data_IF_169447629826
#
_entry.id   IF_169447629826
#
_cell.length_a   1.000
_cell.length_b   1.000
_cell.length_c   1.000
_cell.angle_alpha   90.00
_cell.angle_beta   90.00
_cell.angle_gamma   90.00
#
_symmetry.space_group_name_H-M   'P 1'
#
loop_
_entity.id
_entity.type
_entity.pdbx_description
1 polymer ?
#
# COMPACT_ATOMS: atom_id res chain seq x y z
N UNK A 1 14.39 -0.22 -25.71
CA UNK A 1 15.09 -0.72 -25.09
C UNK A 1 15.74 -0.94 -23.35
N UNK A 2 15.03 0.15 -23.04
CA UNK A 2 14.82 0.06 -21.66
C UNK A 2 14.73 -0.32 -20.37
N UNK A 3 13.09 -0.55 -20.85
CA UNK A 3 12.19 -1.01 -20.15
C UNK A 3 12.77 -2.94 -19.96
N UNK A 4 13.14 -3.32 -21.11
CA UNK A 4 13.86 -4.72 -21.22
C UNK A 4 15.14 -4.79 -20.58
N UNK A 5 15.81 -3.79 -20.52
CA UNK A 5 16.87 -4.67 -19.50
C UNK A 5 16.63 -3.86 -18.25
N UNK A 6 15.73 -3.21 -18.02
CA UNK A 6 15.54 -2.85 -16.49
C UNK A 6 14.62 -4.35 -15.93
N UNK A 7 13.58 -4.81 -16.47
CA UNK A 7 13.03 -6.38 -16.84
C UNK A 7 14.11 -7.55 -16.43
N UNK A 8 15.48 -7.48 -17.40
CA UNK A 8 16.54 -8.45 -16.77
C UNK A 8 16.88 -8.33 -15.51
N UNK A 9 17.55 -6.86 -15.62
CA UNK A 9 17.86 -6.85 -13.72
C UNK A 9 17.07 -7.50 -12.81
N UNK A 10 15.27 -7.11 -12.74
CA UNK A 10 14.44 -7.15 -11.81
C UNK A 10 14.46 -8.48 -12.39
N UNK A 11 14.52 -9.52 -12.33
CA UNK A 11 14.47 -10.83 -12.83
C UNK A 11 15.40 -11.72 -11.58
N UNK A 12 16.62 -11.05 -11.37
CA UNK A 12 17.51 -11.73 -10.65
C UNK A 12 16.95 -11.80 -9.49
N UNK A 13 16.00 -10.73 -8.57
CA UNK A 13 15.30 -10.50 -7.69
C UNK A 13 14.74 -11.17 -7.25
N UNK A 14 13.43 -11.48 -8.04
CA UNK A 14 11.99 -12.49 -8.26
C UNK A 14 12.01 -13.61 -8.70
N UNK A 15 13.28 -13.91 -9.20
CA UNK A 15 14.18 -15.73 -8.52
C UNK A 15 14.00 -15.92 -7.47
N UNK A 16 14.64 -14.81 -6.67
CA UNK A 16 14.71 -14.70 -5.06
C UNK A 16 13.64 -14.57 -4.14
N UNK A 17 12.39 -14.99 -5.15
CA UNK A 17 11.11 -14.52 -4.22
C UNK A 17 10.85 -13.24 -3.56
N UNK A 18 11.52 -12.14 -4.50
CA UNK A 18 11.62 -11.10 -3.75
C UNK A 18 11.69 -9.94 -5.07
N UNK A 19 10.96 -8.87 -4.48
CA UNK A 19 10.57 -7.30 -5.01
C UNK A 19 11.67 -6.56 -5.84
N UNK A 20 12.28 -5.95 -6.56
CA UNK A 20 12.81 -5.12 -7.12
C UNK A 20 13.76 -3.89 -6.01
N UNK A 21 14.76 -3.49 -5.29
CA UNK A 21 14.72 -2.79 -3.92
C UNK A 21 13.73 -1.42 -4.79
N UNK A 22 14.48 -1.15 -5.93
CA UNK A 22 13.53 0.15 -6.58
C UNK A 22 11.78 -0.08 -5.57
N UNK A 23 10.94 -1.04 -6.40
CA UNK A 23 9.94 -1.30 -5.57
C UNK A 23 9.62 -2.10 -4.58
N UNK A 24 10.40 -1.88 -3.71
CA UNK A 24 10.58 -2.03 -1.98
C UNK A 24 10.89 -0.64 -1.68
N UNK A 25 11.47 -0.05 -2.32
CA UNK A 25 11.56 1.56 -1.94
C UNK A 25 10.34 2.76 -1.78
N UNK A 26 9.75 2.36 -2.98
CA UNK A 26 8.52 2.84 -3.13
C UNK A 26 7.50 2.56 -2.35
N UNK A 27 7.04 1.34 -2.10
CA UNK A 27 6.21 0.60 -1.10
C UNK A 27 6.62 1.28 0.36
N UNK A 28 7.74 0.89 0.91
CA UNK A 28 7.92 1.64 1.99
C UNK A 28 7.94 3.11 2.23
N UNK A 29 8.11 3.75 1.37
CA UNK A 29 8.07 5.45 1.43
C UNK A 29 6.34 5.88 1.17
N UNK A 30 6.12 4.68 0.23
CA UNK A 30 4.29 5.33 0.45
C UNK A 30 3.67 4.78 1.92
N UNK A 31 4.14 3.85 2.73
CA UNK A 31 3.63 3.64 3.90
C UNK A 31 4.25 4.31 5.01
N UNK A 32 5.26 4.85 5.27
CA UNK A 32 5.97 5.82 5.80
C UNK A 32 5.28 7.18 5.88
N UNK A 33 4.96 7.35 4.26
CA UNK A 33 4.20 8.67 4.36
C UNK A 33 2.44 8.64 4.65
N UNK A 34 1.60 7.73 4.90
CA UNK A 34 0.73 7.78 5.15
C UNK A 34 1.11 7.15 6.67
N UNK A 35 1.61 7.02 7.22
CA UNK A 35 1.64 6.76 8.73
C UNK A 35 1.66 8.18 9.32
N UNK A 36 2.93 8.86 8.74
CA UNK A 36 2.83 10.44 9.10
C UNK A 36 1.41 10.87 9.02
N UNK A 37 1.21 10.74 7.70
CA UNK A 37 -0.15 11.15 7.44
C UNK A 37 -1.74 11.52 8.28
N UNK A 38 -1.44 9.92 8.41
CA UNK A 38 -2.72 9.53 10.13
C UNK A 38 -2.55 10.31 10.74
N UNK A 39 -1.29 10.11 11.33
CA UNK A 39 -1.00 10.90 12.46
C UNK A 39 -0.97 12.35 12.10
N UNK A 40 -0.59 13.21 11.61
CA UNK A 40 -0.34 14.52 11.49
C UNK A 40 -2.41 14.93 10.47
N UNK A 41 -2.55 14.60 10.44
CA UNK A 41 -4.31 14.42 10.35
C UNK A 41 -4.86 14.71 11.32
N UNK A 42 -4.34 13.66 11.84
CA UNK A 42 -5.39 13.21 13.35
C UNK A 42 -5.47 14.63 14.24
N UNK A 43 -3.95 14.85 14.26
CA UNK A 43 -3.28 15.86 15.11
C UNK A 43 -3.69 17.39 14.43
N UNK A 44 -3.88 17.86 13.12
CA UNK A 44 -4.46 19.19 12.80
C UNK A 44 -5.98 18.80 12.86
N UNK A 45 -6.22 18.10 12.90
CA UNK A 45 -8.17 18.18 13.19
C UNK A 45 -8.02 18.40 14.85
N UNK A 46 -7.54 18.56 15.57
CA UNK A 46 -7.50 18.53 17.25
C UNK A 46 -7.18 20.20 17.46
N UNK A 47 -6.72 20.74 16.04
CA UNK A 47 -5.72 22.30 16.61
C UNK A 47 -7.07 23.70 16.80
N UNK A 48 -6.98 24.57 17.29
CA UNK A 48 -7.80 25.33 17.39
C UNK A 48 -7.76 26.06 16.37
N UNK A 49 -9.42 27.11 16.04
CA UNK A 49 -9.28 27.85 14.40
C UNK A 49 -8.09 28.81 15.04
N UNK A 50 -7.23 28.73 13.93
CA UNK A 50 -5.93 30.10 14.20
C UNK A 50 -5.25 29.79 12.62
N UNK A 51 -3.96 30.56 12.77
CA UNK A 51 -2.77 30.26 11.65
C UNK A 51 -2.16 28.72 11.64
N UNK A 52 -1.68 28.82 13.15
CA UNK A 52 -1.06 27.05 13.10
C UNK A 52 -1.57 26.17 12.90
N UNK A 53 -3.21 25.99 12.36
CA UNK A 53 -4.33 24.97 11.91
C UNK A 53 -3.96 25.20 10.27
N UNK A 54 -4.37 26.69 9.84
CA UNK A 54 -3.90 26.97 8.42
C UNK A 54 -2.29 25.96 7.77
N UNK A 55 -1.02 26.47 8.45
CA UNK A 55 0.09 25.97 8.22
C UNK A 55 0.29 24.34 8.24
N UNK A 56 -0.58 24.31 9.60
CA UNK A 56 -0.94 22.15 9.64
C UNK A 56 -1.28 21.39 8.09
N UNK A 57 -2.58 22.39 7.68
CA UNK A 57 -3.07 22.13 6.62
C UNK A 57 -2.50 22.00 5.10
N UNK A 58 -1.69 22.91 5.04
CA UNK A 58 -0.85 23.41 4.03
C UNK A 58 0.09 22.01 4.09
N UNK A 59 0.75 21.69 5.65
CA UNK A 59 1.66 20.34 4.69
C UNK A 59 1.22 19.37 4.96
N UNK A 60 -0.28 19.08 5.49
CA UNK A 60 -1.15 17.65 5.25
C UNK A 60 -1.20 17.88 3.09
N UNK A 61 -1.79 19.01 2.96
CA UNK A 61 -2.08 18.89 1.42
C UNK A 61 -0.45 18.45 0.97
N UNK A 62 0.69 19.57 0.95
CA UNK A 62 1.56 19.17 0.37
C UNK A 62 2.25 17.50 0.59
N UNK A 63 1.75 16.95 1.73
CA UNK A 63 2.29 15.90 1.76
C UNK A 63 1.44 15.00 1.34
N UNK A 64 0.27 14.83 0.98
CA UNK A 64 -0.82 14.49 0.47
C UNK A 64 -0.62 14.39 -1.19
N UNK A 65 -0.16 15.48 -1.72
CA UNK A 65 0.35 15.31 -2.78
C UNK A 65 0.92 14.45 -3.38
N UNK A 66 2.36 14.71 -2.09
CA UNK A 66 3.59 14.02 -2.57
C UNK A 66 3.65 12.06 -2.56
N UNK A 67 2.35 11.92 -1.21
CA UNK A 67 1.73 10.23 -1.60
C UNK A 67 0.96 10.08 -2.91
N UNK A 68 0.56 10.89 -3.45
CA UNK A 68 0.13 11.03 -5.18
C UNK A 68 0.53 10.55 -6.12
N UNK A 69 1.86 11.34 -6.15
CA UNK A 69 2.88 11.18 -7.05
C UNK A 69 3.52 9.99 -6.99
N UNK A 70 4.32 9.65 -5.57
CA UNK A 70 4.96 8.64 -5.43
C UNK A 70 4.53 7.31 -5.58
N UNK A 71 3.10 7.67 -5.36
CA UNK A 71 2.33 6.57 -5.88
C UNK A 71 1.90 5.87 -7.05
N UNK A 72 1.80 6.93 -7.79
CA UNK A 72 1.61 6.91 -9.45
C UNK A 72 2.98 6.13 -10.04
N UNK A 73 3.71 7.24 -9.77
CA UNK A 73 5.37 6.24 -9.82
C UNK A 73 5.39 5.13 -9.54
N UNK A 74 4.94 4.56 -8.52
CA UNK A 74 5.10 2.81 -8.01
C UNK A 74 4.24 2.47 -8.95
N UNK A 75 2.74 2.51 -9.19
CA UNK A 75 1.81 2.10 -9.94
C UNK A 75 2.53 1.64 -11.53
N UNK A 76 3.29 3.14 -11.79
CA UNK A 76 3.92 2.62 -12.99
C UNK A 76 5.21 2.04 -13.25
N UNK A 77 5.96 1.47 -12.04
CA UNK A 77 6.66 1.01 -11.59
C UNK A 77 6.53 -0.71 -11.43
N UNK A 78 5.40 -1.05 -10.79
CA UNK A 78 4.50 -2.02 -10.92
C UNK A 78 4.26 -2.36 -12.33
N UNK A 79 3.90 -1.94 -13.19
CA UNK A 79 3.33 -2.00 -14.44
C UNK A 79 4.52 -2.49 -15.64
N UNK A 80 6.03 -2.03 -15.54
CA UNK A 80 6.79 -2.15 -15.88
C UNK A 80 7.49 -3.48 -15.49
N UNK A 81 7.40 -3.09 -14.30
CA UNK A 81 8.33 -4.72 -13.35
C UNK A 81 7.33 -5.38 -12.98
N UNK A 82 7.20 -6.03 -13.06
CA UNK A 82 6.29 -7.23 -11.96
C UNK A 82 6.96 -7.71 -10.90
N UNK A 83 6.25 -8.01 -9.93
CA UNK A 83 6.90 -8.76 -8.83
C UNK A 83 7.09 -9.98 -8.93
N UNK A 84 7.99 -10.49 -7.93
CA UNK A 84 8.07 -12.22 -7.82
C UNK A 84 6.57 -12.70 -7.80
N UNK A 85 6.22 -13.78 -7.86
CA UNK A 85 5.07 -14.99 -7.93
C UNK A 85 5.52 -15.44 -6.26
N UNK A 86 5.24 -15.65 -5.40
CA UNK A 86 5.06 -15.76 -3.92
C UNK A 86 4.63 -17.24 -4.13
N UNK A 87 4.69 -18.07 -2.91
CA UNK A 87 4.24 -19.12 -2.56
C UNK A 87 2.82 -19.04 -2.23
N UNK A 88 2.34 -18.00 -1.49
CA UNK A 88 0.81 -17.62 -1.47
C UNK A 88 0.18 -17.34 -2.43
N UNK A 89 0.75 -16.72 -3.81
CA UNK A 89 -0.23 -17.33 -5.26
C UNK A 89 -0.83 -18.06 -5.96
N UNK A 90 -1.12 -19.03 -5.10
CA UNK A 90 -1.92 -20.14 -5.32
C UNK A 90 -3.40 -20.21 -5.41
N UNK A 91 -4.31 -20.47 -6.92
CA UNK A 91 -5.78 -20.54 -6.64
C UNK A 91 -6.47 -20.66 -5.59
N UNK A 92 -7.19 -19.72 -4.96
CA UNK A 92 -8.19 -19.62 -4.13
C UNK A 92 -8.17 -18.18 -3.45
N UNK A 93 -9.18 -18.30 -2.48
CA UNK A 93 -9.91 -17.19 -1.96
C UNK A 93 -9.05 -16.05 -1.21
N UNK A 94 -7.81 -17.05 -0.80
CA UNK A 94 -6.70 -15.74 0.03
C UNK A 94 -6.25 -15.02 -1.24
N UNK A 95 -5.60 -15.69 -2.16
CA UNK A 95 -5.25 -14.69 -3.73
C UNK A 95 -6.16 -13.94 -3.94
N UNK A 96 -7.67 -14.09 -4.09
CA UNK A 96 -8.52 -13.19 -4.66
C UNK A 96 -8.52 -11.97 -3.32
N UNK A 97 -8.84 -12.53 -1.92
CA UNK A 97 -8.31 -11.26 -1.20
C UNK A 97 -7.17 -10.24 -1.50
N UNK A 98 -6.18 -10.93 -1.59
CA UNK A 98 -4.83 -9.97 -1.48
C UNK A 98 -4.98 -9.13 -3.11
N UNK A 99 -5.48 -9.89 -3.90
CA UNK A 99 -5.77 -9.10 -5.18
C UNK A 99 -7.00 -7.48 -4.54
N UNK A 100 -7.98 -7.99 -4.31
CA UNK A 100 -9.14 -7.10 -3.86
C UNK A 100 -8.39 -6.22 -2.84
N UNK A 101 -7.84 -6.65 -1.55
CA UNK A 101 -6.95 -5.64 -0.94
C UNK A 101 -6.10 -4.45 -1.51
N UNK A 102 -4.79 -5.20 -2.73
CA UNK A 102 -4.45 -4.40 -3.13
C UNK A 102 -4.92 -3.21 -3.87
N UNK A 103 -6.01 -3.82 -4.92
CA UNK A 103 -6.72 -2.78 -5.41
C UNK A 103 -7.38 -1.78 -4.66
N UNK A 104 -7.99 -2.08 -3.61
CA UNK A 104 -8.87 -1.25 -2.61
C UNK A 104 -7.74 -0.08 -1.91
N UNK A 105 -6.74 -0.99 -1.55
CA UNK A 105 -5.29 0.68 -1.35
C UNK A 105 -5.01 1.66 -2.44
N UNK A 106 -4.66 0.71 -3.79
CA UNK A 106 -4.94 1.49 -5.23
C UNK A 106 -5.75 3.01 -5.27
N UNK A 107 -6.84 2.27 -5.40
CA UNK A 107 -8.31 3.29 -5.10
C UNK A 107 -8.05 4.35 -3.93
N UNK A 108 -7.95 3.89 -2.56
CA UNK A 108 -8.28 4.43 -1.38
C UNK A 108 -6.95 5.40 -1.81
N UNK A 109 -5.91 5.48 -2.16
CA UNK A 109 -4.32 6.22 -2.24
C UNK A 109 -4.70 7.28 -3.25
N UNK A 110 -5.62 6.55 -4.13
CA UNK A 110 -6.30 7.71 -5.42
C UNK A 110 -6.80 9.32 -4.95
N UNK A 111 -7.87 8.13 -4.13
CA UNK A 111 -9.22 8.86 -3.56
C UNK A 111 -8.67 10.14 -2.77
N UNK A 112 -7.98 9.77 -1.54
CA UNK A 112 -7.47 10.60 -0.54
C UNK A 112 -6.87 11.81 -1.13
N UNK A 113 -6.03 11.66 -1.86
CA UNK A 113 -5.32 13.15 -2.25
C UNK A 113 -5.97 13.39 -3.44
N UNK A 114 -6.89 12.85 -3.91
CA UNK A 114 -7.75 13.93 -5.05
C UNK A 114 -8.63 14.49 -4.34
N UNK A 115 -9.32 13.84 -3.67
CA UNK A 115 -10.68 14.42 -2.76
C UNK A 115 -9.74 15.84 -2.09
N UNK A 116 -8.69 15.79 -1.58
CA UNK A 116 -8.54 16.60 -0.41
C UNK A 116 -7.88 17.82 -1.48
N UNK A 117 -7.50 17.62 -2.96
CA UNK A 117 -6.94 18.66 -3.98
C UNK A 117 -8.30 19.40 -4.25
N UNK A 118 -9.60 18.54 -4.60
CA UNK A 118 -10.74 18.87 -4.46
C UNK A 118 -11.11 19.91 -3.55
N UNK A 119 -11.31 19.75 -2.34
CA UNK A 119 -11.58 20.33 -1.06
C UNK A 119 -10.41 21.95 -1.03
N UNK A 120 -9.28 21.40 -1.41
CA UNK A 120 -8.65 22.60 -1.10
C UNK A 120 -9.05 24.01 -2.44
N UNK A 121 -8.89 23.18 -3.45
CA UNK A 121 -9.15 24.08 -4.52
C UNK A 121 -10.80 24.60 -4.69
N UNK A 122 -11.58 24.14 -3.73
CA UNK A 122 -13.15 25.02 -3.55
C UNK A 122 -12.79 25.95 -2.93
N UNK A 123 -12.35 25.15 -1.44
CA UNK A 123 -12.84 26.20 -0.06
C UNK A 123 -11.30 27.76 -0.61
N UNK A 124 -10.06 27.22 -1.28
CA UNK A 124 -9.09 28.33 -0.64
C UNK A 124 -8.57 27.87 -2.24
N UNK A 125 -9.09 28.37 -3.61
CA UNK A 125 -8.73 28.53 -5.06
C UNK A 125 -7.58 29.34 -5.21
N UNK A 126 -6.82 30.12 -4.09
CA UNK A 126 -5.77 30.90 -4.33
C UNK A 126 -4.60 30.73 -4.03
N UNK A 127 -4.97 29.30 -2.65
CA UNK A 127 -4.14 29.14 -1.79
C UNK A 127 -2.94 28.26 -2.76
N UNK A 128 -1.13 28.61 -2.42
CA UNK A 128 -0.58 27.64 -3.08
C UNK A 128 -0.40 26.05 -2.52
N UNK A 129 -0.48 25.19 -3.75
CA UNK A 129 -0.11 23.72 -3.43
C UNK A 129 1.10 23.22 -3.76
N UNK A 130 2.53 22.77 -3.12
CA UNK A 130 3.30 22.58 -3.84
C UNK A 130 3.86 21.17 -3.38
N UNK A 131 4.04 20.66 -4.54
CA UNK A 131 4.87 19.04 -4.29
C UNK A 131 6.12 19.19 -3.61
N UNK A 132 5.56 18.74 -2.22
CA UNK A 132 6.97 18.23 -1.18
C UNK A 132 7.37 19.52 -0.56
N UNK A 133 6.48 21.03 -0.93
CA UNK A 133 6.63 22.11 -0.70
C UNK A 133 7.85 23.23 -1.15
N UNK A 134 8.24 22.23 -2.33
CA UNK A 134 9.59 23.21 -3.33
C UNK A 134 9.02 23.26 -4.70
N UNK A 135 7.61 22.21 -5.37
CA UNK A 135 7.35 22.28 -6.77
C UNK A 135 5.93 23.12 -6.69
N UNK A 136 5.73 24.21 -7.31
CA UNK A 136 4.78 24.91 -7.78
C UNK A 136 3.34 23.64 -7.89
N UNK A 137 2.26 23.39 -7.89
CA UNK A 137 0.85 22.73 -8.42
C UNK A 137 0.19 23.42 -8.52
N UNK A 138 -0.61 23.21 -9.72
CA UNK A 138 -1.65 23.79 -10.24
C UNK A 138 -3.04 23.66 -9.18
N UNK A 139 -3.98 24.33 -9.14
CA UNK A 139 -5.26 24.26 -8.38
C UNK A 139 -5.81 23.43 -9.77
N UNK A 140 -6.97 23.05 -9.22
CA UNK A 140 -8.62 22.39 -10.01
C UNK A 140 -9.11 24.10 -10.71
N UNK A 141 -9.23 24.11 -11.31
CA UNK A 141 -9.82 25.16 -12.33
C UNK A 141 -11.40 25.32 -11.72
N UNK A 142 -11.46 25.34 -10.09
CA UNK A 142 -12.88 25.54 -9.57
C UNK A 142 -13.37 27.29 -9.42
N UNK A 143 -11.95 27.90 -9.90
CA UNK A 143 -12.04 29.52 -9.23
C UNK A 143 -13.36 30.43 -10.02
N UNK A 144 -13.65 29.60 -10.99
CA UNK A 144 -14.82 30.20 -11.92
C UNK A 144 -15.90 29.91 -11.39
N UNK A 145 -16.31 29.11 -10.11
CA UNK A 145 -17.60 28.34 -10.11
C UNK A 145 -17.93 29.35 -9.18
N UNK A 146 -19.60 29.07 -9.02
CA UNK A 146 -20.47 29.99 -8.04
C UNK A 146 -19.81 29.47 -6.53
N UNK A 147 -20.26 30.14 -5.29
CA UNK A 147 -19.69 29.75 -4.27
C UNK A 147 -20.68 27.88 -4.01
N UNK A 148 -22.11 28.25 -4.25
CA UNK A 148 -22.84 27.29 -3.81
C UNK A 148 -22.27 26.00 -4.91
N UNK A 149 -21.85 26.00 -5.66
CA UNK A 149 -21.07 24.73 -6.71
C UNK A 149 -19.68 24.61 -5.82
N UNK A 150 -18.83 25.39 -5.36
CA UNK A 150 -17.74 25.00 -4.75
C UNK A 150 -17.95 24.20 -3.46
N UNK A 151 -19.06 25.13 -3.00
CA UNK A 151 -19.54 24.21 -1.58
C UNK A 151 -19.84 22.77 -1.60
N UNK A 152 -20.24 22.67 -2.85
CA UNK A 152 -21.37 20.95 -2.76
C UNK A 152 -20.15 20.25 -3.01
N UNK A 153 -18.67 20.67 -4.33
CA UNK A 153 -18.00 20.02 -4.39
C UNK A 153 -17.04 19.66 -2.96
N UNK A 154 -17.09 21.02 -2.24
CA UNK A 154 -16.11 20.63 -1.28
C UNK A 154 -16.74 19.53 0.10
N UNK A 155 -18.29 19.51 0.29
CA UNK A 155 -18.85 18.84 0.85
C UNK A 155 -18.91 17.47 0.61
N UNK A 156 -18.61 17.05 -0.59
CA UNK A 156 -18.61 15.62 -1.13
C UNK A 156 -17.40 15.14 -1.08
N UNK A 157 -16.39 15.92 -1.78
CA UNK A 157 -14.63 15.44 -1.18
C UNK A 157 -14.40 15.19 0.35
N UNK A 158 -15.08 16.20 1.26
CA UNK A 158 -14.43 15.98 2.79
C UNK A 158 -15.62 14.72 2.86
N UNK A 159 -16.74 13.98 2.33
CA UNK A 159 -17.40 12.87 2.64
C UNK A 159 -16.45 11.58 2.09
N UNK A 160 -16.01 12.19 0.68
CA UNK A 160 -15.16 10.89 -0.28
C UNK A 160 -13.65 10.56 1.19
N UNK A 161 -13.27 11.76 1.24
CA UNK A 161 -12.06 11.57 2.13
C UNK A 161 -12.17 10.99 3.41
N UNK A 162 -13.15 11.53 4.79
CA UNK A 162 -13.30 11.36 5.36
C UNK A 162 -13.59 9.59 5.66
N UNK A 163 -14.41 8.88 4.57
CA UNK A 163 -15.11 7.42 4.64
C UNK A 163 -13.63 6.52 3.75
N UNK A 164 -12.88 7.29 2.76
CA UNK A 164 -11.79 6.34 2.34
C UNK A 164 -10.53 6.45 3.78
N UNK A 165 -10.98 7.51 4.70
CA UNK A 165 -9.90 7.69 5.60
C UNK A 165 -10.42 5.74 6.76
N UNK A 166 -11.58 6.01 6.67
CA UNK A 166 -12.08 4.93 7.56
C UNK A 166 -11.78 3.75 7.21
N UNK A 167 -11.96 3.53 5.52
CA UNK A 167 -11.14 2.45 4.60
C UNK A 167 -10.00 1.93 4.81
N UNK A 168 -9.13 3.16 4.96
CA UNK A 168 -7.49 2.75 5.25
C UNK A 168 -6.95 2.43 6.78
N UNK A 169 -7.91 2.65 7.57
CA UNK A 169 -7.48 2.26 8.80
C UNK A 169 -8.10 0.96 9.27
N UNK A 170 -8.94 0.44 8.19
CA UNK A 170 -9.48 -0.92 7.97
C UNK A 170 -8.26 -1.78 7.29
N UNK A 171 -7.88 -1.44 5.95
CA UNK A 171 -7.43 -2.01 5.40
C UNK A 171 -5.93 -2.28 5.50
N UNK A 172 -5.09 -1.03 6.42
CA UNK A 172 -3.57 -1.17 7.04
C UNK A 172 -3.47 -2.27 7.80
N UNK A 173 -4.62 -2.53 9.19
CA UNK A 173 -4.33 -3.67 9.79
C UNK A 173 -4.40 -5.17 9.15
N UNK A 174 -5.79 -4.97 8.22
CA UNK A 174 -5.88 -6.65 7.07
C UNK A 174 -4.72 -6.76 6.55
N UNK A 175 -3.72 -5.59 5.88
CA UNK A 175 -2.93 -5.93 5.57
C UNK A 175 -1.42 -6.43 6.12
N UNK A 176 -1.29 -6.35 7.30
CA UNK A 176 -0.20 -6.05 8.14
C UNK A 176 -0.58 -7.35 8.61
N UNK A 177 -1.51 -8.07 9.30
CA UNK A 177 -2.30 -9.07 9.89
C UNK A 177 -2.09 -10.02 8.62
N UNK A 178 -2.62 -10.16 7.59
CA UNK A 178 -2.42 -10.87 6.95
C UNK A 178 -0.68 -11.56 6.07
N UNK A 179 -0.01 -10.55 6.38
CA UNK A 179 1.48 -10.57 5.80
C UNK A 179 2.23 -10.99 7.27
N UNK A 180 1.71 -11.10 8.18
CA UNK A 180 2.42 -11.79 9.94
C UNK A 180 1.82 -13.05 10.00
N UNK A 181 0.43 -13.45 9.10
CA UNK A 181 -0.40 -14.82 9.53
C UNK A 181 0.95 -15.29 8.18
N UNK A 182 1.06 -14.69 6.91
CA UNK A 182 1.86 -15.27 6.50
C UNK A 182 3.00 -15.56 6.52
N UNK A 183 3.90 -14.98 7.27
CA UNK A 183 4.73 -15.19 8.18
C UNK A 183 4.86 -16.45 9.12
N UNK A 184 4.06 -16.12 9.83
CA UNK A 184 4.10 -17.13 11.68
C UNK A 184 3.36 -18.37 11.21
N UNK A 185 2.10 -18.63 10.46
CA UNK A 185 1.43 -19.44 10.67
C UNK A 185 1.02 -20.35 9.76
N UNK A 186 1.53 -19.36 7.93
CA UNK A 186 1.54 -20.06 6.53
C UNK A 186 3.10 -20.75 6.40
N UNK A 187 4.07 -19.60 6.93
CA UNK A 187 5.73 -19.72 6.86
C UNK A 187 5.63 -19.96 4.81
N UNK A 188 5.45 -18.94 4.73
CA UNK A 188 5.69 -18.81 3.20
C UNK A 188 6.10 -17.07 3.18
N UNK A 189 7.18 -16.75 1.80
CA UNK A 189 7.83 -15.85 1.39
C UNK A 189 7.19 -14.15 1.37
N UNK A 190 5.85 -14.22 1.20
CA UNK A 190 5.39 -12.95 1.35
C UNK A 190 5.61 -11.93 2.29
N UNK A 191 6.23 -11.75 3.19
CA UNK A 191 6.40 -10.84 4.07
C UNK A 191 8.15 -10.43 3.58
N UNK A 192 9.09 -11.41 3.56
CA UNK A 192 10.11 -11.48 3.04
C UNK A 192 10.76 -10.97 1.76
N UNK A 193 9.54 -11.06 1.04
CA UNK A 193 9.35 -10.57 -0.48
C UNK A 193 9.53 -8.91 -0.95
N UNK A 194 9.13 -8.08 0.10
CA UNK A 194 9.03 -7.14 0.49
C UNK A 194 10.08 -6.17 1.30
N UNK A 195 11.20 -7.37 2.22
CA UNK A 195 12.29 -6.65 3.08
C UNK A 195 13.22 -6.80 2.21
N UNK A 196 14.02 -5.60 2.62
CA UNK A 196 15.49 -5.55 2.03
C UNK A 196 16.93 -6.45 3.27
N UNK A 197 16.97 -7.47 1.89
CA UNK A 197 18.34 -8.60 2.35
C UNK A 197 17.80 -9.65 3.83
N UNK A 198 16.66 -9.13 4.36
CA UNK A 198 16.28 -9.99 5.71
C UNK A 198 15.96 -11.88 5.42
N UNK A 199 16.78 -12.32 5.96
CA UNK A 199 16.07 -13.84 5.83
C UNK A 199 14.33 -13.76 6.22
N UNK A 200 13.80 -14.99 5.88
CA UNK A 200 12.51 -15.22 6.15
C UNK A 200 12.63 -15.23 8.20
N UNK A 201 11.52 -14.86 8.85
CA UNK A 201 11.53 -14.81 10.48
C UNK A 201 11.12 -16.36 10.79
N UNK A 202 10.40 -16.95 10.06
CA UNK A 202 10.30 -18.68 10.68
C UNK A 202 11.58 -19.26 10.30
N UNK A 203 12.47 -19.26 9.28
CA UNK A 203 13.79 -19.59 9.26
C UNK A 203 14.81 -19.01 10.32
N UNK A 204 14.85 -18.19 10.56
CA UNK A 204 15.12 -17.26 11.90
C UNK A 204 15.35 -17.55 12.80
N UNK A 205 13.94 -17.58 13.36
CA UNK A 205 13.43 -18.33 14.77
C UNK A 205 13.37 -20.37 14.54
N UNK A 206 13.62 -20.78 13.58
CA UNK A 206 14.06 -22.21 13.24
C UNK A 206 12.79 -23.04 13.13
N UNK A 207 11.47 -22.77 12.61
CA UNK A 207 10.20 -22.68 12.33
C UNK A 207 10.19 -23.35 11.25
N UNK A 208 10.12 -25.15 10.98
CA UNK A 208 10.34 -25.71 10.05
C UNK A 208 8.61 -25.33 9.59
N UNK A 209 8.87 -25.07 7.97
CA UNK A 209 7.53 -25.05 6.92
C UNK A 209 6.78 -26.04 6.85
N UNK A 210 5.03 -25.80 7.32
CA UNK A 210 4.35 -26.85 7.23
C UNK A 210 3.89 -27.58 5.85
N UNK A 211 4.70 -27.37 5.00
CA UNK A 211 4.80 -28.39 3.74
C UNK A 211 5.42 -29.20 3.99
N UNK A 212 6.64 -29.20 4.64
CA UNK A 212 7.67 -29.99 4.75
C UNK A 212 7.39 -30.44 6.07
N UNK A 213 7.18 -30.35 6.97
CA UNK A 213 5.61 -31.35 8.03
C UNK A 213 4.98 -32.32 7.61
N UNK A 214 4.49 -32.23 6.39
CA UNK A 214 3.42 -32.73 5.59
C UNK A 214 4.00 -34.20 4.59
N UNK A 215 4.96 -34.01 4.26
CA UNK A 215 6.29 -34.65 3.39
C UNK A 215 7.17 -35.08 4.37
N UNK A 216 7.26 -35.35 5.91
CA UNK A 216 8.03 -36.35 6.62
C UNK A 216 7.00 -37.04 7.55
N UNK A 217 5.85 -37.08 7.35
CA UNK A 217 4.90 -37.52 7.83
C UNK A 217 4.09 -38.64 6.57
N UNK A 218 4.82 -40.07 6.36
CA UNK A 218 4.39 -41.06 6.07
C UNK A 218 3.16 -41.88 6.92
N UNK A 219 2.07 -41.86 7.15
CA UNK A 219 1.37 -43.20 7.80
C UNK A 219 2.18 -44.10 7.92
N UNK A 220 2.35 -45.17 9.02
CA UNK A 220 2.88 -46.64 9.21
C UNK A 220 2.41 -46.78 7.97
N UNK A 221 2.77 -47.62 7.12
CA UNK A 221 2.17 -48.75 6.36
C UNK A 221 1.29 -49.64 7.10
N UNK A 222 -0.02 -49.69 7.14
CA UNK A 222 -0.92 -50.50 7.73
C UNK A 222 -1.04 -51.79 6.73
N UNK A 223 0.31 -52.77 6.88
CA UNK A 223 0.68 -53.94 6.78
C UNK A 223 -0.90 -54.23 6.69
N UNK A 224 -0.80 -55.04 5.54
CA UNK A 224 -2.05 -56.01 5.16
C UNK A 224 -1.88 -57.81 5.43
N UNK A 225 -2.03 -57.96 6.53
CA UNK A 225 -1.58 -59.26 6.81
C UNK A 225 -2.12 -60.19 6.00
N UNK A 226 -2.11 -60.12 4.72
CA UNK A 226 -2.15 -61.30 3.66
C UNK A 226 -1.27 -62.47 4.08
N UNK A 227 -0.96 -63.25 5.12
CA UNK A 227 -0.31 -64.53 4.85
C UNK A 227 -0.73 -65.36 3.79
N UNK A 228 -0.32 -66.00 2.91
CA UNK A 228 -0.49 -66.59 1.61
C UNK A 228 -0.59 -68.16 2.34
N UNK A 229 -1.57 -69.11 2.18
CA UNK A 229 -1.77 -70.37 2.25
C UNK A 229 -2.41 -70.98 0.74
#
# INVERSE_FOLDING_TARGET
MIVARLRRWARGHTRRRRYSPVGMAFHWTVAALILFQLWWGWRTGRLPVGPEKLDAYEIHADVGLLIFVVTLLRMVWRLMIPGPVNDADKPGWQSTAAHATHYAFYIALMLLPISGWAMLSATAPYQELALAGAVPWPQLPFAGLSPEQRWTIETWAEWVHGWTIVGLLVLIPLHVGATLKHELVNTDDVLTGMLPGLPTLHRWLGIEPRHRRKERWSPPDSGDGRSPA
#
